data_IF_551103916457
#
_entry.id   IF_551103916457
#
_cell.length_a   1.000
_cell.length_b   1.000
_cell.length_c   1.000
_cell.angle_alpha   90.00
_cell.angle_beta   90.00
_cell.angle_gamma   90.00
#
_symmetry.space_group_name_H-M   'P 1'
#
loop_
_entity.id
_entity.type
_entity.pdbx_description
1 polymer ?
#
# COMPACT_ATOMS: atom_id res chain seq x y z
N UNK A 1 29.24 2.55 -3.20
CA UNK A 1 29.33 2.96 -4.99
C UNK A 1 28.83 3.91 -5.23
N UNK A 2 29.25 4.60 -7.08
CA UNK A 2 28.64 5.23 -7.54
C UNK A 2 27.26 4.94 -7.80
N UNK A 3 26.41 6.32 -7.93
CA UNK A 3 24.75 6.23 -7.75
C UNK A 3 24.65 5.62 -9.01
N UNK A 4 25.05 6.01 -10.53
CA UNK A 4 25.29 5.51 -11.75
C UNK A 4 25.34 4.11 -11.64
N UNK A 5 26.28 3.20 -10.88
CA UNK A 5 26.25 1.91 -11.37
C UNK A 5 25.31 1.40 -10.29
N UNK A 6 24.54 1.76 -9.26
CA UNK A 6 23.34 1.16 -9.00
C UNK A 6 22.02 1.48 -9.75
N UNK A 7 22.02 2.68 -10.51
CA UNK A 7 21.25 2.54 -11.53
C UNK A 7 20.74 2.25 -12.26
N UNK A 8 21.97 1.46 -12.98
CA UNK A 8 22.27 0.88 -13.63
C UNK A 8 22.33 -1.02 -13.51
N UNK A 9 22.52 -0.83 -12.30
CA UNK A 9 22.10 -2.43 -11.63
C UNK A 9 20.79 -2.44 -11.75
N UNK A 10 19.75 -2.00 -11.22
CA UNK A 10 18.65 -1.75 -11.09
C UNK A 10 18.01 -1.60 -12.32
N UNK A 11 18.08 -0.95 -13.19
CA UNK A 11 17.53 -0.99 -14.74
C UNK A 11 18.09 -2.22 -15.20
N UNK A 12 18.51 -3.21 -14.88
CA UNK A 12 18.96 -4.47 -15.28
C UNK A 12 18.20 -6.22 -14.39
N UNK A 13 17.80 -5.84 -13.21
CA UNK A 13 17.28 -6.26 -12.06
C UNK A 13 18.17 -6.87 -11.07
N UNK A 14 19.37 -6.09 -10.84
CA UNK A 14 20.60 -6.89 -9.79
C UNK A 14 20.75 -5.82 -8.92
N UNK A 15 19.78 -4.65 -8.74
CA UNK A 15 19.68 -3.80 -7.88
C UNK A 15 19.93 -4.15 -5.95
N UNK A 16 21.34 -3.48 -5.50
CA UNK A 16 21.74 -4.21 -4.19
C UNK A 16 20.69 -3.99 -3.42
N UNK A 17 20.00 -5.04 -2.62
CA UNK A 17 19.13 -5.02 -1.46
C UNK A 17 19.62 -4.33 -0.07
N UNK A 18 18.96 -3.40 0.43
CA UNK A 18 19.14 -3.16 1.56
C UNK A 18 18.49 -3.85 2.59
N UNK A 19 18.67 -4.24 4.20
CA UNK A 19 18.16 -4.85 4.97
C UNK A 19 16.69 -4.39 5.17
N UNK A 20 15.89 -5.20 5.31
CA UNK A 20 14.84 -4.52 5.92
C UNK A 20 14.49 -4.77 7.08
N UNK A 21 13.88 -4.32 8.17
CA UNK A 21 14.45 -3.92 9.26
C UNK A 21 13.00 -3.58 9.86
N UNK A 22 12.55 -4.30 11.11
CA UNK A 22 11.64 -4.21 11.81
C UNK A 22 11.92 -4.31 13.47
N UNK A 23 10.92 -3.61 14.22
CA UNK A 23 11.02 -3.71 15.41
C UNK A 23 10.25 -3.76 16.40
N UNK A 24 9.75 -4.95 17.38
CA UNK A 24 8.67 -4.75 17.70
C UNK A 24 8.91 -4.29 19.54
N UNK A 25 7.72 -4.03 19.88
CA UNK A 25 7.51 -3.82 21.50
C UNK A 25 6.76 -4.70 22.12
N UNK A 26 6.93 -5.12 23.19
CA UNK A 26 6.33 -6.05 24.20
C UNK A 26 6.00 -5.77 25.63
N UNK A 27 5.08 -6.26 25.89
CA UNK A 27 4.52 -5.93 27.08
C UNK A 27 5.60 -6.80 28.01
N UNK A 28 5.89 -7.58 28.03
CA UNK A 28 6.66 -8.47 28.85
C UNK A 28 8.04 -8.38 28.61
N UNK A 29 9.11 -8.61 29.44
CA UNK A 29 10.58 -8.93 29.34
C UNK A 29 10.70 -9.52 28.53
N UNK A 30 11.47 -9.40 27.36
CA UNK A 30 12.36 -10.32 26.16
C UNK A 30 13.51 -10.73 26.60
N UNK A 31 14.18 -11.92 26.29
CA UNK A 31 15.50 -12.83 26.63
C UNK A 31 15.63 -13.34 25.45
N UNK A 32 16.98 -13.98 25.16
CA UNK A 32 16.93 -15.15 24.52
C UNK A 32 16.41 -15.96 24.68
N UNK A 33 16.89 -16.88 25.49
CA UNK A 33 16.39 -18.49 26.14
C UNK A 33 14.63 -18.46 25.26
N UNK A 34 13.72 -17.31 25.90
CA UNK A 34 12.54 -17.35 25.37
C UNK A 34 12.45 -17.13 23.63
N UNK A 35 13.14 -16.32 22.81
CA UNK A 35 13.04 -16.09 21.80
C UNK A 35 13.41 -17.46 21.11
N UNK A 36 14.48 -18.24 21.66
CA UNK A 36 14.81 -19.61 21.01
C UNK A 36 13.70 -20.73 21.26
N UNK A 37 13.26 -20.83 22.49
CA UNK A 37 11.76 -21.21 22.71
C UNK A 37 10.55 -21.72 21.97
N UNK A 38 10.43 -19.18 21.77
CA UNK A 38 9.59 -19.51 20.84
C UNK A 38 9.66 -19.90 19.27
N UNK A 39 10.94 -20.17 18.53
CA UNK A 39 11.38 -20.29 17.55
C UNK A 39 11.02 -21.58 17.11
N UNK A 40 11.79 -22.76 18.23
CA UNK A 40 11.04 -24.37 18.42
C UNK A 40 9.79 -24.46 18.19
N UNK A 41 8.93 -23.51 18.95
CA UNK A 41 7.39 -24.02 19.14
C UNK A 41 6.41 -23.37 17.97
N UNK A 42 6.96 -22.72 17.51
CA UNK A 42 6.28 -21.85 16.04
C UNK A 42 6.21 -23.51 15.06
N UNK A 43 4.90 -23.40 14.57
CA UNK A 43 5.15 -24.34 13.03
C UNK A 43 4.92 -23.83 11.98
N UNK A 44 5.25 -22.57 11.43
CA UNK A 44 5.50 -22.15 10.12
C UNK A 44 6.50 -22.35 9.47
N UNK A 45 7.52 -21.39 9.82
CA UNK A 45 8.71 -22.18 9.71
C UNK A 45 9.56 -23.69 9.90
N UNK A 46 9.89 -24.41 9.62
CA UNK A 46 10.71 -25.98 9.55
C UNK A 46 12.02 -26.01 9.17
N UNK A 47 12.77 -26.88 9.80
CA UNK A 47 14.43 -26.54 10.03
C UNK A 47 14.92 -25.59 10.51
N UNK A 48 14.65 -25.07 11.62
CA UNK A 48 15.33 -23.36 12.21
C UNK A 48 16.45 -24.02 12.64
N UNK A 49 17.26 -23.06 12.32
CA UNK A 49 18.56 -23.31 13.26
C UNK A 49 19.05 -21.69 13.27
N UNK A 50 19.79 -21.65 14.61
CA UNK A 50 20.08 -20.42 15.34
C UNK A 50 21.87 -20.54 15.35
N UNK A 51 22.04 -20.01 14.84
CA UNK A 51 23.57 -19.09 14.47
C UNK A 51 23.76 -17.76 15.23
N UNK A 52 24.84 -17.34 16.61
CA UNK A 52 25.12 -16.36 16.99
C UNK A 52 25.68 -15.33 16.71
N UNK A 53 26.15 -14.62 16.57
CA UNK A 53 27.01 -13.81 16.31
C UNK A 53 28.20 -13.35 16.99
N UNK A 54 29.17 -13.29 16.41
CA UNK A 54 30.34 -12.84 17.38
C UNK A 54 30.35 -11.57 18.06
N UNK A 55 29.62 -10.85 18.15
CA UNK A 55 29.47 -9.37 18.17
C UNK A 55 29.32 -9.25 20.06
N UNK A 56 29.88 -7.87 20.30
CA UNK A 56 29.81 -7.47 21.68
C UNK A 56 28.33 -7.48 21.93
N UNK A 57 27.55 -6.64 21.49
CA UNK A 57 25.74 -6.89 21.49
C UNK A 57 24.70 -7.46 21.44
N UNK A 58 25.70 -9.08 20.68
CA UNK A 58 24.96 -10.44 20.82
C UNK A 58 23.24 -10.21 19.99
N UNK A 59 23.34 -11.23 18.99
CA UNK A 59 22.53 -11.13 18.27
C UNK A 59 22.61 -12.62 17.34
N UNK A 60 21.36 -13.15 16.71
CA UNK A 60 21.82 -14.28 16.23
C UNK A 60 21.00 -14.30 14.89
N UNK A 61 21.80 -15.17 14.10
CA UNK A 61 20.52 -15.90 12.71
C UNK A 61 20.20 -16.75 12.61
N UNK A 62 18.69 -16.39 12.40
CA UNK A 62 17.30 -17.67 12.49
C UNK A 62 17.18 -18.23 10.89
N UNK A 63 18.28 -19.15 10.43
CA UNK A 63 17.66 -19.98 9.35
C UNK A 63 16.36 -20.78 8.96
N UNK A 64 15.83 -20.63 8.36
CA UNK A 64 14.49 -21.70 8.12
C UNK A 64 14.26 -21.84 6.78
N UNK A 65 13.26 -22.66 6.62
CA UNK A 65 12.93 -22.94 5.72
C UNK A 65 11.05 -22.66 5.62
N UNK A 66 10.17 -21.94 4.49
CA UNK A 66 9.02 -22.42 4.13
C UNK A 66 8.83 -22.65 2.94
N UNK A 67 8.15 -24.02 2.99
CA UNK A 67 8.28 -24.95 1.29
C UNK A 67 9.47 -25.14 0.71
N UNK A 68 9.71 -24.84 -0.04
CA UNK A 68 10.77 -24.93 -0.71
C UNK A 68 11.72 -23.69 -0.73
N UNK A 69 11.35 -22.45 -0.39
CA UNK A 69 12.08 -21.41 -0.08
C UNK A 69 12.95 -21.53 1.28
N UNK A 70 14.70 -21.13 1.38
CA UNK A 70 15.21 -20.87 2.29
C UNK A 70 15.37 -18.98 2.60
N UNK A 71 14.95 -18.86 3.85
CA UNK A 71 15.10 -17.83 4.68
C UNK A 71 15.73 -17.66 5.76
N UNK A 72 16.29 -16.66 5.86
CA UNK A 72 17.32 -15.78 7.06
C UNK A 72 16.73 -14.67 7.80
N UNK A 73 16.72 -14.98 8.43
CA UNK A 73 16.76 -13.61 9.53
C UNK A 73 17.40 -13.37 10.83
N UNK A 74 17.80 -12.17 10.90
CA UNK A 74 18.72 -11.64 12.07
C UNK A 74 17.88 -10.80 13.18
N UNK A 75 17.98 -11.59 14.59
CA UNK A 75 17.41 -11.01 15.25
C UNK A 75 18.01 -10.67 16.55
N UNK A 76 17.54 -9.69 17.30
CA UNK A 76 18.33 -8.91 18.91
C UNK A 76 17.55 -8.29 19.22
N UNK A 77 17.84 -8.51 20.19
CA UNK A 77 16.87 -7.63 21.82
C UNK A 77 17.82 -6.51 22.35
N UNK A 78 17.78 -5.56 21.99
CA UNK A 78 18.18 -4.07 22.53
C UNK A 78 17.63 -3.38 23.35
N UNK A 79 18.18 -2.76 24.56
CA UNK A 79 17.33 -1.69 25.67
C UNK A 79 17.74 -0.90 25.20
N UNK A 80 16.34 0.09 25.56
CA UNK A 80 15.84 1.23 24.91
C UNK A 80 16.28 2.39 25.52
N UNK A 81 16.46 3.30 25.33
CA UNK A 81 16.96 4.53 26.02
C UNK A 81 15.56 5.15 26.25
N UNK A 82 15.07 5.47 27.54
CA UNK A 82 13.83 6.10 28.19
C UNK A 82 13.57 7.55 27.29
N UNK A 83 14.68 8.14 27.02
CA UNK A 83 14.73 9.46 26.15
C UNK A 83 14.07 9.55 24.50
N UNK A 84 13.93 7.98 24.11
CA UNK A 84 13.73 8.13 22.88
C UNK A 84 12.15 7.36 22.72
N UNK A 85 11.09 8.44 22.91
CA UNK A 85 9.72 8.26 22.82
C UNK A 85 9.68 8.01 21.05
N UNK A 86 8.85 7.07 21.17
CA UNK A 86 8.17 6.41 19.95
C UNK A 86 6.89 7.61 19.50
N UNK A 87 7.17 8.44 19.00
CA UNK A 87 6.61 9.26 18.42
C UNK A 87 5.78 9.27 16.74
N UNK A 88 4.73 8.09 16.47
CA UNK A 88 4.57 8.14 14.99
C UNK A 88 4.11 9.40 14.01
N UNK A 89 5.49 9.37 13.07
CA UNK A 89 4.65 9.97 12.34
C UNK A 89 4.13 9.56 11.06
N UNK A 90 4.20 8.35 10.94
CA UNK A 90 3.53 7.39 9.97
C UNK A 90 2.76 6.07 10.74
N UNK A 91 1.55 5.64 10.35
CA UNK A 91 0.88 4.18 10.85
C UNK A 91 -0.21 3.78 9.95
N UNK A 92 0.01 2.55 9.90
CA UNK A 92 -1.35 2.29 9.69
C UNK A 92 -2.71 1.82 10.08
N UNK A 93 -2.71 2.25 11.24
CA UNK A 93 -4.16 2.70 12.05
C UNK A 93 -3.95 3.91 12.82
N UNK A 94 -4.61 4.39 13.22
CA UNK A 94 -4.36 4.77 14.75
C UNK A 94 -4.28 4.65 15.98
N UNK A 95 -3.48 4.75 16.39
CA UNK A 95 -2.57 3.98 17.82
C UNK A 95 -3.26 5.49 18.92
N UNK A 96 -3.98 4.49 19.84
CA UNK A 96 -4.76 5.23 20.98
C UNK A 96 -3.57 5.47 21.94
N UNK A 97 -3.69 6.60 22.85
CA UNK A 97 -2.73 7.40 23.64
C UNK A 97 -2.19 6.48 24.72
N UNK A 98 -3.00 5.15 25.47
CA UNK A 98 -2.87 3.85 26.22
C UNK A 98 -2.07 3.29 25.77
N UNK A 99 -2.35 2.59 24.30
CA UNK A 99 -1.12 1.89 23.82
C UNK A 99 0.04 2.57 23.51
N UNK A 100 -0.09 3.55 22.90
CA UNK A 100 1.47 4.40 22.90
C UNK A 100 1.78 4.47 23.83
N UNK A 101 1.77 4.80 25.38
CA UNK A 101 1.84 5.27 26.58
C UNK A 101 2.42 3.86 26.88
N UNK A 102 1.81 2.63 26.61
CA UNK A 102 2.81 1.39 26.88
C UNK A 102 3.65 0.96 25.90
N UNK A 103 3.60 1.05 24.85
CA UNK A 103 4.77 0.75 24.21
C UNK A 103 5.47 1.79 24.23
N UNK A 104 5.57 2.95 24.64
CA UNK A 104 7.08 4.03 26.04
C UNK A 104 7.34 3.39 27.31
N UNK A 105 6.51 2.03 27.70
CA UNK A 105 6.67 2.37 28.89
C UNK A 105 8.16 0.90 28.34
N UNK A 106 7.98 0.14 27.45
CA UNK A 106 8.25 -1.06 26.87
C UNK A 106 10.42 -0.73 27.22
N UNK A 107 10.98 -1.48 27.83
CA UNK A 107 12.36 -1.24 27.83
C UNK A 107 13.33 -1.89 26.84
N UNK A 108 12.74 -2.62 26.05
CA UNK A 108 13.69 -3.48 25.43
C UNK A 108 12.75 -3.16 24.16
N UNK A 109 13.35 -3.71 23.01
CA UNK A 109 12.56 -3.63 21.65
C UNK A 109 13.34 -5.05 21.14
N UNK A 110 12.72 -5.96 20.20
CA UNK A 110 12.76 -6.96 19.13
C UNK A 110 12.68 -6.37 17.98
N UNK A 111 14.13 -6.32 17.70
CA UNK A 111 14.43 -6.31 15.78
C UNK A 111 14.61 -7.37 15.63
N UNK A 112 13.86 -7.80 14.36
CA UNK A 112 13.94 -8.78 13.13
C UNK A 112 14.70 -8.32 11.74
N UNK A 113 15.69 -8.30 11.50
CA UNK A 113 15.56 -8.09 10.01
C UNK A 113 16.17 -8.96 8.79
N UNK A 114 15.87 -8.76 7.54
CA UNK A 114 16.01 -9.42 6.52
C UNK A 114 16.63 -9.19 4.96
N UNK A 115 17.03 -9.66 4.42
CA UNK A 115 17.47 -9.50 3.18
C UNK A 115 15.98 -9.89 2.35
N UNK A 116 15.31 -9.19 1.12
CA UNK A 116 14.35 -9.78 0.39
C UNK A 116 14.60 -10.63 -0.81
N UNK A 117 14.56 -11.64 -1.06
CA UNK A 117 14.47 -12.25 -2.42
C UNK A 117 13.40 -11.59 -3.31
N UNK A 118 13.05 -12.22 -4.35
CA UNK A 118 12.85 -11.67 -5.79
C UNK A 118 11.07 -11.22 -5.38
N UNK A 119 10.36 -11.69 -4.38
CA UNK A 119 8.82 -11.27 -4.02
C UNK A 119 8.90 -10.86 -3.19
N UNK A 120 8.66 -9.43 -2.69
CA UNK A 120 9.11 -8.52 -1.55
C UNK A 120 7.78 -8.45 -0.64
N UNK A 121 6.83 -8.98 -1.12
CA UNK A 121 5.45 -8.79 -0.69
C UNK A 121 5.54 -10.63 0.38
N UNK A 122 5.68 -11.45 -0.15
CA UNK A 122 5.67 -12.69 0.50
C UNK A 122 6.73 -12.48 1.97
N UNK A 123 8.51 -12.00 1.44
CA UNK A 123 9.23 -11.67 2.34
C UNK A 123 8.68 -10.83 2.99
N UNK A 124 8.02 -9.95 3.08
CA UNK A 124 7.58 -9.33 4.31
C UNK A 124 6.54 -9.95 4.64
N UNK A 125 5.70 -10.76 4.17
CA UNK A 125 4.72 -11.67 5.22
C UNK A 125 5.48 -12.14 6.20
N UNK A 126 6.68 -13.00 5.19
CA UNK A 126 7.56 -13.78 6.72
C UNK A 126 7.81 -13.44 7.42
N UNK A 127 8.56 -12.07 7.31
CA UNK A 127 9.19 -11.12 8.49
C UNK A 127 8.52 -10.48 9.47
N UNK A 128 7.14 -10.09 9.13
CA UNK A 128 5.84 -10.26 10.19
C UNK A 128 5.52 -11.69 10.62
N UNK A 129 5.46 -12.93 10.08
CA UNK A 129 5.11 -13.88 10.84
C UNK A 129 5.61 -13.96 11.95
N UNK A 130 7.25 -14.25 11.40
CA UNK A 130 8.21 -14.06 12.40
C UNK A 130 8.20 -13.66 13.89
N UNK A 131 8.28 -11.91 13.52
CA UNK A 131 7.92 -10.93 14.32
C UNK A 131 6.85 -11.34 15.55
N UNK A 132 5.39 -11.61 14.85
CA UNK A 132 4.54 -12.11 15.35
C UNK A 132 4.22 -13.38 16.37
N UNK A 133 5.73 -14.42 15.75
CA UNK A 133 5.73 -15.54 16.65
C UNK A 133 7.19 -15.16 17.76
N UNK A 134 7.38 -14.62 17.87
CA UNK A 134 8.58 -14.54 18.32
C UNK A 134 8.63 -13.55 20.04
N UNK A 135 7.34 -12.59 19.01
CA UNK A 135 7.14 -10.87 20.35
C UNK A 135 5.22 -11.69 20.59
N UNK A 136 5.01 -12.36 21.75
CA UNK A 136 3.59 -13.24 21.83
C UNK A 136 2.80 -11.81 22.62
N UNK A 137 3.23 -11.06 23.15
CA UNK A 137 2.68 -10.03 23.94
C UNK A 137 3.03 -8.72 23.49
N UNK A 138 2.59 -8.89 22.31
CA UNK A 138 2.72 -7.60 20.92
C UNK A 138 2.06 -6.43 21.61
N UNK A 139 2.74 -5.33 21.57
CA UNK A 139 2.26 -4.22 21.77
C UNK A 139 1.77 -3.51 20.16
N UNK A 140 3.17 -3.16 19.64
CA UNK A 140 3.24 -2.44 18.84
C UNK A 140 4.45 -2.57 17.76
N UNK A 141 4.78 -2.35 16.42
CA UNK A 141 5.78 -2.88 15.65
C UNK A 141 6.24 -1.68 14.72
N UNK A 142 7.57 -1.23 14.23
CA UNK A 142 7.56 0.15 13.54
C UNK A 142 8.33 -0.93 12.26
N UNK A 143 8.17 -0.44 11.33
CA UNK A 143 8.89 -0.44 10.60
C UNK A 143 9.73 0.36 9.95
N UNK A 144 11.64 -0.14 10.24
CA UNK A 144 12.37 0.92 10.38
C UNK A 144 12.36 1.34 8.53
N UNK A 145 12.86 -0.18 7.97
CA UNK A 145 13.10 0.54 6.84
C UNK A 145 12.01 1.05 5.38
N UNK A 146 10.39 1.42 5.78
CA UNK A 146 9.89 2.18 5.56
C UNK A 146 9.51 3.66 6.35
N UNK A 147 10.13 4.05 6.45
CA UNK A 147 10.20 5.14 6.96
C UNK A 147 9.50 5.56 8.62
N UNK A 148 10.06 4.28 9.29
CA UNK A 148 9.79 3.96 10.61
C UNK A 148 8.25 4.58 10.80
N UNK A 149 6.76 3.86 9.61
CA UNK A 149 5.80 3.23 9.95
C UNK A 149 5.23 2.22 10.96
N UNK A 150 4.41 2.72 11.99
CA UNK A 150 4.12 2.25 12.90
C UNK A 150 2.86 1.05 12.64
N UNK A 151 2.83 0.20 13.22
CA UNK A 151 2.00 -1.05 12.68
C UNK A 151 0.92 -1.70 14.19
N UNK A 152 0.01 -1.76 14.16
CA UNK A 152 -0.80 -2.54 15.18
C UNK A 152 -0.62 -4.09 14.85
N UNK A 153 -0.89 -4.44 16.43
CA UNK A 153 -1.23 -5.99 16.32
C UNK A 153 -2.57 -6.28 16.04
N UNK A 154 -3.22 -5.40 15.86
CA UNK A 154 -4.62 -6.17 15.62
C UNK A 154 -4.32 -6.12 13.94
N UNK A 155 -3.58 -5.15 13.04
CA UNK A 155 -3.68 -4.70 11.83
C UNK A 155 -2.61 -6.13 11.64
N UNK A 156 -1.28 -6.35 11.94
CA UNK A 156 -0.40 -7.55 12.29
C UNK A 156 -1.23 -8.44 12.26
N UNK A 157 -1.98 -9.13 13.15
CA UNK A 157 -2.42 -10.23 12.95
C UNK A 157 -3.75 -10.53 11.91
N UNK A 158 -4.47 -9.58 11.77
CA UNK A 158 -5.39 -9.85 10.82
C UNK A 158 -4.40 -9.64 8.99
N UNK A 159 -3.44 -9.29 8.52
CA UNK A 159 -2.30 -9.16 7.73
C UNK A 159 -2.00 -11.25 7.50
N UNK A 160 -1.97 -11.60 8.62
CA UNK A 160 -1.56 -13.00 9.06
C UNK A 160 -2.54 -14.42 8.69
N UNK A 161 -3.70 -13.78 8.86
CA UNK A 161 -5.13 -14.54 9.30
C UNK A 161 -5.27 -15.52 7.69
N UNK A 162 -5.01 -14.99 6.95
CA UNK A 162 -5.26 -15.86 5.66
C UNK A 162 -3.61 -15.73 5.15
N UNK A 163 -3.50 -16.95 4.09
CA UNK A 163 -2.27 -16.53 2.86
C UNK A 163 -2.75 -15.96 1.57
N UNK A 164 -2.82 -14.24 2.31
CA UNK A 164 -3.11 -12.69 1.15
C UNK A 164 -1.55 -12.41 1.35
N UNK A 165 -1.57 -11.60 0.35
CA UNK A 165 -0.42 -10.58 0.39
C UNK A 165 -0.90 -9.17 0.99
N UNK A 166 -0.18 -8.28 1.78
CA UNK A 166 -0.83 -7.13 1.50
C UNK A 166 -0.43 -6.25 0.68
N UNK A 167 -1.23 -4.99 0.65
CA UNK A 167 -0.93 -4.22 -0.14
C UNK A 167 0.09 -3.54 -0.44
N UNK A 168 0.63 -3.03 -1.92
CA UNK A 168 1.99 -2.75 -1.79
C UNK A 168 2.85 -1.74 -1.26
N UNK A 169 1.48 -0.98 -0.86
CA UNK A 169 1.53 0.19 0.10
C UNK A 169 2.17 0.08 1.52
N UNK A 170 2.24 -1.29 1.61
CA UNK A 170 2.95 -1.90 3.16
C UNK A 170 4.27 -1.94 3.03
N UNK A 171 4.78 -1.41 1.77
CA UNK A 171 6.23 -1.77 1.47
C UNK A 171 7.03 -0.89 1.47
N UNK A 172 6.50 0.77 1.26
CA UNK A 172 7.16 1.55 2.00
C UNK A 172 6.10 2.77 2.22
N UNK A 173 6.26 3.94 2.66
CA UNK A 173 5.69 4.82 2.75
C UNK A 173 6.17 6.25 1.89
N UNK A 174 5.20 6.96 1.69
CA UNK A 174 4.86 8.50 0.65
C UNK A 174 5.40 9.65 2.05
N UNK A 175 6.16 10.41 2.28
CA UNK A 175 7.00 11.39 2.76
C UNK A 175 6.67 12.57 1.93
N UNK A 176 5.87 13.51 2.41
CA UNK A 176 5.32 14.74 1.69
C UNK A 176 6.04 16.01 2.34
N UNK A 177 6.78 16.80 1.65
CA UNK A 177 7.38 17.94 2.41
C UNK A 177 6.66 18.66 1.35
N UNK A 178 6.03 20.09 2.13
CA UNK A 178 5.72 21.24 1.29
C UNK A 178 5.94 22.70 1.80
N UNK A 179 6.05 23.91 1.53
CA UNK A 179 6.41 24.80 2.20
C UNK A 179 5.71 25.39 2.89
N UNK A 180 5.78 25.89 4.19
CA UNK A 180 4.97 26.07 5.14
C UNK A 180 4.91 27.74 5.38
N UNK A 181 5.49 28.51 4.23
CA UNK A 181 5.29 29.74 4.47
C UNK A 181 4.23 30.27 3.51
N UNK A 182 3.81 29.92 2.54
CA UNK A 182 2.26 30.29 1.97
C UNK A 182 1.22 29.46 2.52
N UNK A 183 -0.05 29.96 2.54
CA UNK A 183 -1.34 29.16 2.95
C UNK A 183 -2.37 29.24 1.89
N UNK A 184 -3.14 28.38 0.99
CA UNK A 184 -2.54 26.80 1.05
C UNK A 184 -0.66 27.32 0.17
N UNK A 185 0.09 26.08 0.38
CA UNK A 185 1.10 25.66 0.13
C UNK A 185 0.99 25.71 -1.33
N UNK A 186 2.38 26.05 -1.75
CA UNK A 186 2.60 26.55 -3.35
C UNK A 186 3.42 25.37 -4.40
N UNK A 187 4.40 24.52 -3.04
CA UNK A 187 5.64 23.57 -3.57
C UNK A 187 5.39 22.30 -2.80
N UNK A 188 5.51 21.11 -3.05
CA UNK A 188 5.47 19.74 -2.59
C UNK A 188 6.88 18.98 -3.27
N UNK A 189 7.22 18.51 -2.32
CA UNK A 189 8.04 17.58 -2.55
C UNK A 189 7.86 16.19 -2.00
N UNK A 190 7.61 15.21 -2.61
CA UNK A 190 6.93 13.70 -2.18
C UNK A 190 8.48 12.51 -2.95
N UNK A 191 8.45 12.19 -1.35
CA UNK A 191 9.50 11.04 -1.52
C UNK A 191 9.17 9.69 -0.91
N UNK A 192 9.53 8.76 -1.51
CA UNK A 192 9.28 6.90 -0.79
C UNK A 192 10.32 6.77 0.50
N UNK A 193 9.96 5.84 1.46
CA UNK A 193 10.94 5.56 1.84
C UNK A 193 10.32 3.76 2.13
N UNK A 194 11.39 2.85 1.33
CA UNK A 194 11.20 1.63 2.08
C UNK A 194 11.35 0.62 0.39
N UNK A 195 11.80 1.72 -0.32
CA UNK A 195 12.04 0.84 -1.82
C UNK A 195 13.25 0.03 -1.85
N UNK A 196 14.40 0.46 -1.23
CA UNK A 196 15.70 0.04 -1.14
C UNK A 196 16.05 -0.96 -0.72
N UNK A 197 15.16 -1.95 0.30
CA UNK A 197 15.07 -3.50 0.13
C UNK A 197 14.03 -4.20 -0.44
N UNK A 198 13.90 -3.37 -1.11
CA UNK A 198 13.05 -4.72 -2.49
C UNK A 198 14.13 -4.26 -3.80
N UNK A 199 15.24 -3.65 -3.34
CA UNK A 199 16.34 -3.57 -4.76
C UNK A 199 15.92 -2.69 -5.93
N UNK A 200 15.46 -1.85 -5.63
CA UNK A 200 14.91 -0.51 -6.46
C UNK A 200 15.57 0.84 -5.44
N UNK A 201 15.20 1.91 -6.92
CA UNK A 201 15.41 3.27 -6.08
C UNK A 201 14.31 4.09 -5.17
N UNK A 202 14.38 5.01 -4.49
CA UNK A 202 12.93 5.24 -4.17
C UNK A 202 12.90 5.69 -4.69
N UNK A 203 11.34 6.38 -4.78
CA UNK A 203 10.74 7.34 -5.81
C UNK A 203 10.42 8.58 -5.18
N UNK A 204 10.29 9.41 -5.74
CA UNK A 204 10.14 10.57 -5.99
C UNK A 204 9.55 11.51 -7.09
N UNK A 205 7.95 12.51 -6.71
CA UNK A 205 7.50 13.46 -7.10
C UNK A 205 7.65 15.06 -6.46
N UNK A 206 8.08 15.68 -7.59
CA UNK A 206 8.37 17.06 -7.63
C UNK A 206 6.77 17.97 -7.85
N UNK A 207 6.63 18.55 -7.23
CA UNK A 207 5.16 19.43 -7.65
C UNK A 207 5.56 21.47 -7.41
N UNK A 208 6.30 21.55 -7.97
CA UNK A 208 6.30 23.05 -8.03
C UNK A 208 5.06 23.77 -8.03
N UNK A 209 3.98 23.59 -7.60
CA UNK A 209 2.62 24.38 -8.22
C UNK A 209 1.38 24.02 -6.94
N UNK A 210 0.61 24.63 -6.36
CA UNK A 210 -0.53 24.68 -5.28
C UNK A 210 -1.02 23.05 -6.02
N UNK A 211 -1.43 22.41 -4.63
CA UNK A 211 -2.12 21.43 -4.59
C UNK A 211 -3.56 21.75 -4.40
N UNK A 212 -4.62 21.30 -4.93
CA UNK A 212 -6.28 21.63 -4.35
C UNK A 212 -6.58 20.33 -3.78
N UNK A 213 -5.87 18.96 -3.92
CA UNK A 213 -5.80 17.54 -3.28
C UNK A 213 -4.40 16.70 -3.62
N UNK A 214 -4.04 16.05 -2.41
CA UNK A 214 -3.15 15.29 -2.91
C UNK A 214 -3.81 13.23 -3.56
N UNK A 215 -5.18 14.11 -4.02
CA UNK A 215 -5.94 12.59 -4.45
C UNK A 215 -4.91 12.39 -5.53
N UNK A 216 -4.76 10.50 -5.88
CA UNK A 216 -4.14 10.75 -7.13
C UNK A 216 -2.46 10.50 -7.10
N UNK A 217 -2.04 11.34 -6.30
CA UNK A 217 -0.19 10.77 -5.52
C UNK A 217 -0.37 8.99 -5.11
N UNK A 218 -0.74 8.55 -4.03
CA UNK A 218 -0.45 7.16 -3.85
C UNK A 218 -0.83 6.25 -4.82
N UNK A 219 -1.90 6.70 -5.79
CA UNK A 219 -2.18 5.73 -6.95
C UNK A 219 -1.29 5.79 -7.76
N UNK A 220 -0.63 6.88 -7.97
CA UNK A 220 0.48 6.79 -9.10
C UNK A 220 1.85 6.51 -8.63
N UNK A 221 2.31 6.36 -7.33
CA UNK A 221 3.14 5.88 -6.66
C UNK A 221 2.79 4.08 -6.66
N UNK A 222 2.04 3.61 -6.52
CA UNK A 222 1.74 2.30 -6.27
C UNK A 222 1.54 1.84 -7.84
N UNK A 223 1.24 2.40 -8.61
CA UNK A 223 0.81 2.20 -9.92
C UNK A 223 2.65 1.44 -10.78
N UNK A 224 3.42 2.75 -10.40
CA UNK A 224 4.79 2.95 -10.22
C UNK A 224 5.74 1.41 -9.69
N UNK A 225 5.70 1.59 -8.60
CA UNK A 225 6.00 0.29 -7.32
C UNK A 225 5.41 -0.82 -8.52
N UNK A 226 4.31 -1.48 -8.43
CA UNK A 226 3.95 -2.30 -8.77
C UNK A 226 4.57 -2.86 -10.02
N UNK A 227 4.76 -2.14 -11.30
CA UNK A 227 5.26 -2.15 -12.42
C UNK A 227 6.49 -2.26 -12.24
N UNK A 228 7.80 -2.03 -11.10
CA UNK A 228 9.05 -2.00 -11.03
C UNK A 228 8.82 -3.55 -10.36
N UNK A 229 8.10 -3.62 -9.11
CA UNK A 229 8.68 -5.14 -8.35
C UNK A 229 7.95 -6.20 -9.06
N UNK A 230 7.18 -6.43 -10.21
CA UNK A 230 7.27 -7.33 -11.06
C UNK A 230 7.42 -7.41 -11.94
N UNK A 231 8.64 -6.31 -12.65
CA UNK A 231 9.69 -6.40 -13.58
C UNK A 231 10.74 -6.28 -12.69
N UNK A 232 10.74 -6.34 -11.43
CA UNK A 232 11.83 -6.64 -10.64
C UNK A 232 13.29 -5.39 -11.02
N UNK A 233 12.66 -4.69 -11.79
CA UNK A 233 13.78 -3.62 -12.35
C UNK A 233 12.73 -2.15 -12.42
N UNK A 234 13.72 -0.74 -12.25
CA UNK A 234 13.11 0.06 -12.69
C UNK A 234 13.19 0.69 -14.16
N UNK A 235 12.55 0.72 -15.62
CA UNK A 235 12.48 1.08 -16.65
C UNK A 235 12.60 2.53 -16.49
N UNK A 236 14.43 3.05 -16.83
CA UNK A 236 14.08 4.42 -16.92
C UNK A 236 14.46 4.96 -18.69
N UNK A 237 14.32 6.40 -18.49
CA UNK A 237 14.36 7.19 -19.38
C UNK A 237 12.84 6.91 -20.71
N UNK A 238 12.42 6.04 -20.49
CA UNK A 238 11.15 5.50 -21.43
C UNK A 238 9.86 5.53 -20.60
N UNK A 239 8.97 5.96 -21.62
CA UNK A 239 7.32 6.24 -21.02
C UNK A 239 6.93 4.59 -20.85
N UNK A 240 6.39 4.64 -19.27
CA UNK A 240 5.60 3.33 -18.77
C UNK A 240 4.29 3.90 -18.59
N UNK A 241 3.26 3.08 -19.16
CA UNK A 241 1.89 3.42 -18.79
C UNK A 241 1.65 3.06 -17.53
N UNK A 242 0.93 4.34 -16.98
CA UNK A 242 0.24 4.90 -15.48
C UNK A 242 -1.20 4.97 -15.50
N UNK A 243 -1.89 5.80 -16.49
CA UNK A 243 -2.76 5.85 -16.16
C UNK A 243 -3.58 5.89 -17.88
N UNK A 244 -4.91 6.14 -17.88
CA UNK A 244 -6.45 6.94 -18.84
C UNK A 244 -6.49 7.94 -18.56
N UNK A 245 -6.45 9.21 -19.28
CA UNK A 245 -8.10 10.12 -19.20
C UNK A 245 -8.99 9.91 -20.24
N UNK A 246 -10.08 10.99 -20.06
CA UNK A 246 -10.65 10.99 -21.43
C UNK A 246 -10.10 11.58 -23.10
N UNK A 247 -8.98 12.07 -22.58
CA UNK A 247 -7.83 12.74 -23.53
C UNK A 247 -6.83 11.53 -24.02
N UNK A 248 -6.43 10.46 -23.51
CA UNK A 248 -6.09 9.46 -23.68
C UNK A 248 -5.24 8.36 -23.01
N UNK A 249 -4.03 7.93 -23.29
CA UNK A 249 -2.99 7.28 -22.38
C UNK A 249 -2.23 8.12 -21.27
N UNK A 250 -2.07 8.05 -20.57
CA UNK A 250 -0.96 8.52 -19.35
C UNK A 250 -0.03 8.26 -19.21
N UNK A 251 1.39 8.65 -19.06
CA UNK A 251 2.46 7.89 -19.32
C UNK A 251 3.82 8.53 -17.81
N UNK A 252 4.49 7.84 -17.43
CA UNK A 252 5.30 8.17 -16.14
C UNK A 252 6.50 7.80 -17.22
N UNK A 253 7.61 8.64 -16.91
CA UNK A 253 9.11 8.34 -16.99
C UNK A 253 10.02 8.87 -15.74
N UNK A 254 10.32 7.87 -15.14
CA UNK A 254 11.64 7.78 -14.36
C UNK A 254 13.07 8.26 -14.97
N UNK A 255 13.47 9.55 -13.86
CA UNK A 255 14.96 9.74 -14.47
C UNK A 255 15.95 9.66 -12.79
N UNK A 256 17.33 9.14 -12.92
CA UNK A 256 17.75 9.59 -11.73
C UNK A 256 17.95 10.80 -11.10
N UNK A 257 17.78 10.81 -10.14
CA UNK A 257 16.89 12.62 -9.72
C UNK A 257 18.15 13.44 -9.75
N UNK A 258 19.50 13.06 -10.09
CA UNK A 258 20.52 13.64 -10.42
C UNK A 258 20.25 14.72 -11.77
N UNK A 259 19.87 13.85 -12.33
CA UNK A 259 19.47 14.04 -14.17
C UNK A 259 17.91 15.04 -13.80
N UNK A 260 17.30 14.47 -13.36
CA UNK A 260 15.71 14.69 -12.81
C UNK A 260 15.26 16.16 -12.74
N UNK A 261 16.05 16.69 -11.57
CA UNK A 261 16.71 17.87 -11.04
C UNK A 261 16.69 18.58 -12.28
N UNK A 262 17.38 18.80 -13.49
CA UNK A 262 17.67 19.67 -14.38
C UNK A 262 16.02 19.76 -15.39
N UNK A 263 14.78 19.01 -15.30
CA UNK A 263 13.86 18.97 -16.09
C UNK A 263 12.74 19.66 -15.54
N UNK A 264 12.83 19.58 -14.28
CA UNK A 264 11.96 20.21 -12.92
C UNK A 264 11.29 21.49 -13.67
N UNK A 265 9.58 21.58 -14.29
CA UNK A 265 9.55 22.88 -14.53
C UNK A 265 10.24 23.08 -16.26
N UNK A 266 10.87 22.37 -16.89
CA UNK A 266 11.37 22.36 -18.43
C UNK A 266 10.03 21.28 -19.02
N UNK A 267 10.31 21.95 -20.82
CA UNK A 267 9.39 21.56 -21.76
C UNK A 267 10.23 20.39 -21.95
N UNK A 268 11.07 19.19 -21.26
CA UNK A 268 12.33 18.32 -22.47
C UNK A 268 11.38 17.06 -23.30
N UNK A 269 11.68 17.23 -24.04
CA UNK A 269 11.12 16.55 -25.35
C UNK A 269 11.72 15.01 -24.80
N UNK A 270 11.57 13.76 -24.86
CA UNK A 270 11.48 12.28 -23.81
C UNK A 270 12.77 11.76 -25.13
N UNK A 271 12.49 12.27 -26.77
CA UNK A 271 13.44 11.83 -27.72
C UNK A 271 15.11 12.54 -27.45
N UNK A 272 15.34 13.80 -26.64
CA UNK A 272 16.34 14.24 -26.18
C UNK A 272 17.06 13.87 -25.03
N UNK A 273 16.06 13.32 -24.13
CA UNK A 273 16.77 12.30 -23.18
C UNK A 273 18.17 11.58 -23.79
N UNK A 274 18.92 11.47 -22.59
CA UNK A 274 20.09 10.54 -22.67
C UNK A 274 19.84 9.06 -22.20
N UNK A 275 20.39 8.51 -23.22
CA UNK A 275 20.59 6.71 -22.55
C UNK A 275 20.76 7.05 -20.65
N UNK A 276 20.64 5.90 -20.12
CA UNK A 276 20.99 5.73 -19.03
C UNK A 276 22.33 6.20 -18.65
N UNK A 277 23.37 5.76 -19.66
CA UNK A 277 24.49 4.91 -18.99
C UNK A 277 25.49 6.71 -19.62
N UNK A 278 24.90 7.66 -20.46
CA UNK A 278 25.24 8.32 -20.76
C UNK A 278 24.50 9.57 -19.75
N UNK A 279 23.33 9.67 -18.85
CA UNK A 279 22.96 10.73 -17.77
C UNK A 279 24.22 11.30 -17.38
N UNK A 280 23.94 12.62 -16.70
CA UNK A 280 24.63 13.32 -15.32
C UNK A 280 23.91 12.79 -13.89
N UNK A 281 25.00 12.32 -13.15
CA UNK A 281 24.66 11.66 -12.65
C UNK A 281 25.62 12.85 -10.82
N UNK A 282 26.23 14.08 -11.83
CA UNK A 282 26.50 15.29 -10.77
C UNK A 282 25.76 16.63 -10.38
N UNK A 283 25.95 16.95 -9.73
CA UNK A 283 24.72 18.63 -9.27
C UNK A 283 25.26 19.58 -9.99
N UNK A 284 26.75 19.50 -10.51
CA UNK A 284 26.57 20.74 -11.49
C UNK A 284 25.49 21.24 -12.52
N UNK A 285 25.25 22.27 -12.37
CA UNK A 285 24.33 23.28 -12.75
C UNK A 285 22.97 22.83 -12.79
N UNK A 286 22.19 22.16 -11.44
CA UNK A 286 20.82 21.68 -11.26
C UNK A 286 20.54 23.02 -10.51
N UNK A 287 19.04 23.13 -10.50
CA UNK A 287 18.47 24.28 -9.50
C UNK A 287 19.09 24.18 -8.15
N UNK A 288 19.00 24.98 -7.70
CA UNK A 288 19.08 25.72 -5.86
C UNK A 288 18.13 26.37 -5.28
N UNK A 289 17.61 26.24 -4.45
CA UNK A 289 16.93 27.28 -3.81
C UNK A 289 15.14 27.29 -4.67
N UNK A 290 15.23 26.99 -5.92
CA UNK A 290 14.20 27.67 -6.53
C UNK A 290 13.34 26.54 -6.36
N UNK A 291 12.78 25.13 -6.09
CA UNK A 291 11.56 24.71 -5.51
C UNK A 291 12.51 23.72 -4.36
N UNK A 292 10.85 23.05 -3.81
CA UNK A 292 11.16 22.16 -2.47
C UNK A 292 11.71 20.73 -3.39
N UNK A 293 12.84 20.18 -2.81
CA UNK A 293 13.54 19.07 -2.80
C UNK A 293 14.65 18.98 -4.16
N UNK A 294 15.24 20.26 -4.26
CA UNK A 294 16.31 20.50 -5.59
C UNK A 294 17.05 20.52 -4.38
N UNK A 295 18.33 20.86 -5.11
CA UNK A 295 19.86 20.95 -4.47
C UNK A 295 20.41 21.23 -2.91
N UNK A 296 19.13 22.46 -2.89
CA UNK A 296 19.32 23.11 -1.51
C UNK A 296 18.61 22.36 -0.02
N UNK A 297 17.59 21.31 -0.49
CA UNK A 297 17.02 20.67 0.11
C UNK A 297 17.70 19.08 0.42
N UNK A 298 19.17 18.58 -0.04
CA UNK A 298 19.64 17.67 -0.20
C UNK A 298 21.20 17.18 0.74
N UNK A 299 20.41 16.33 2.18
CA UNK A 299 21.29 16.16 2.84
C UNK A 299 22.12 15.05 2.57
N UNK A 300 22.58 14.33 3.46
CA UNK A 300 23.33 12.93 3.10
C UNK A 300 22.67 11.91 3.17
N UNK A 301 21.14 11.52 3.35
CA UNK A 301 20.18 10.69 3.24
C UNK A 301 19.66 10.92 1.78
N UNK A 302 19.33 12.14 1.54
CA UNK A 302 18.28 12.55 0.84
C UNK A 302 19.43 12.41 -0.99
N UNK A 303 20.62 12.01 -0.61
CA UNK A 303 21.44 12.46 -2.14
C UNK A 303 21.70 10.46 -2.27
N UNK A 304 21.10 9.86 -1.57
CA UNK A 304 20.79 8.46 -2.15
C UNK A 304 20.10 8.09 -3.13
N UNK A 305 20.45 6.81 -4.05
CA UNK A 305 19.82 7.09 -5.55
C UNK A 305 17.97 7.13 -5.05
N UNK A 306 17.84 7.84 -5.82
CA UNK A 306 15.91 7.84 -6.08
C UNK A 306 15.89 8.12 -7.66
N UNK A 307 14.89 7.91 -7.98
CA UNK A 307 14.20 8.16 -9.40
C UNK A 307 13.10 9.33 -9.28
N UNK A 308 13.10 10.41 -10.17
CA UNK A 308 12.62 11.45 -10.02
C UNK A 308 11.04 11.14 -11.21
N UNK A 309 9.75 10.90 -10.75
CA UNK A 309 8.51 11.12 -11.90
C UNK A 309 8.22 11.79 -12.80
N UNK A 310 8.46 11.73 -13.49
CA UNK A 310 7.85 12.88 -14.90
C UNK A 310 6.19 12.69 -15.49
N UNK A 311 5.45 13.19 -16.14
CA UNK A 311 4.54 12.94 -16.67
C UNK A 311 4.45 13.41 -18.35
N UNK A 312 3.93 11.85 -19.12
CA UNK A 312 3.91 12.50 -20.42
C UNK A 312 2.85 12.06 -20.70
N UNK A 313 2.49 12.32 -22.54
CA UNK A 313 1.69 11.49 -23.09
C UNK A 313 2.00 11.56 -24.82
N UNK A 314 1.11 11.26 -25.68
CA UNK A 314 1.05 11.12 -26.80
C UNK A 314 1.11 12.11 -27.96
N UNK A 315 0.19 12.79 -27.62
CA UNK A 315 0.16 14.46 -28.22
C UNK A 315 1.19 15.28 -27.89
N UNK A 316 1.61 15.12 -26.87
CA UNK A 316 3.12 16.06 -26.31
C UNK A 316 4.06 15.44 -25.49
N UNK A 317 4.81 14.64 -26.57
CA UNK A 317 6.07 13.91 -25.74
C UNK A 317 7.01 14.51 -25.14
N UNK A 318 6.47 15.19 -24.14
CA UNK A 318 7.74 16.17 -23.11
C UNK A 318 7.41 15.72 -21.71
N UNK A 319 8.92 15.77 -20.93
CA UNK A 319 8.71 15.78 -19.69
C UNK A 319 7.60 16.68 -18.90
N UNK A 320 6.78 16.75 -18.27
CA UNK A 320 5.76 17.50 -17.83
C UNK A 320 5.77 16.94 -15.97
N UNK A 321 5.57 17.73 -15.23
CA UNK A 321 5.18 17.77 -13.72
C UNK A 321 3.59 17.35 -13.54
N UNK A 322 3.37 16.21 -12.66
CA UNK A 322 1.84 15.82 -12.38
C UNK A 322 1.36 16.84 -11.83
N UNK A 323 -0.08 16.68 -11.96
CA UNK A 323 -0.96 17.20 -11.40
C UNK A 323 -0.86 19.28 -11.41
N UNK A 324 -0.86 19.83 -12.57
CA UNK A 324 -1.45 21.09 -12.39
C UNK A 324 -2.40 21.63 -11.86
N UNK A 325 -3.40 21.11 -11.67
CA UNK A 325 -4.57 21.49 -10.80
C UNK A 325 -5.40 20.46 -10.44
N UNK A 326 -6.56 21.15 -9.82
CA UNK A 326 -7.90 19.92 -9.30
C UNK A 326 -8.61 18.82 -10.24
N UNK A 327 -8.49 19.29 -11.39
CA UNK A 327 -9.61 18.91 -12.61
C UNK A 327 -8.92 17.47 -12.98
N UNK A 328 -7.20 17.85 -13.08
CA UNK A 328 -6.26 16.83 -13.72
C UNK A 328 -6.51 15.90 -12.53
N UNK A 329 -6.47 15.89 -11.32
CA UNK A 329 -6.19 15.00 -10.36
C UNK A 329 -7.84 13.95 -10.27
N UNK A 330 -8.77 14.55 -10.08
CA UNK A 330 -9.58 13.40 -10.36
C UNK A 330 -10.36 12.72 -11.81
N UNK A 331 -9.18 13.24 -13.20
CA UNK A 331 -10.12 12.36 -14.19
C UNK A 331 -8.76 11.72 -14.57
N UNK A 332 -7.70 11.06 -13.77
CA UNK A 332 -6.67 10.03 -14.00
C UNK A 332 -7.08 8.27 -13.31
N UNK A 333 -7.69 7.60 -14.38
CA UNK A 333 -7.63 6.38 -13.81
C UNK A 333 -6.42 5.67 -14.20
N UNK A 334 -6.12 5.16 -13.14
CA UNK A 334 -4.73 4.46 -12.95
C UNK A 334 -4.55 2.93 -13.30
N UNK A 335 -3.64 2.79 -13.45
CA UNK A 335 -3.63 1.35 -14.31
C UNK A 335 -2.91 0.39 -12.76
N UNK A 336 -3.59 -0.82 -13.29
CA UNK A 336 -3.60 -1.90 -11.76
C UNK A 336 -2.95 -3.17 -12.98
N UNK A 337 -1.98 -3.84 -11.95
CA UNK A 337 -1.43 -4.56 -12.94
C UNK A 337 -2.29 -5.83 -12.69
N UNK A 338 -2.22 -6.88 -14.15
CA UNK A 338 -2.98 -8.45 -13.77
C UNK A 338 -2.73 -8.87 -12.09
N UNK A 339 -1.22 -8.88 -11.75
CA UNK A 339 -1.29 -10.09 -10.59
C UNK A 339 -1.12 -8.96 -9.54
N UNK A 340 -1.66 -7.76 -9.55
CA UNK A 340 -2.27 -6.70 -8.45
C UNK A 340 -4.12 -7.08 -8.28
N UNK A 341 -4.68 -6.98 -9.35
CA UNK A 341 -5.91 -7.27 -9.72
C UNK A 341 -6.56 -8.86 -9.75
N UNK A 342 -5.75 -9.23 -9.73
CA UNK A 342 -5.59 -10.97 -9.31
C UNK A 342 -5.78 -10.97 -7.65
N UNK A 343 -4.49 -10.77 -6.82
CA UNK A 343 -4.75 -10.47 -5.36
C UNK A 343 -5.51 -9.94 -4.81
N UNK A 344 -5.88 -8.80 -5.40
CA UNK A 344 -7.50 -8.49 -4.76
C UNK A 344 -8.40 -8.89 -4.80
N UNK A 345 -8.51 -9.52 -6.03
CA UNK A 345 -10.32 -10.72 -6.12
C UNK A 345 -9.69 -11.69 -5.31
N UNK A 346 -8.52 -12.27 -5.41
CA UNK A 346 -8.37 -13.27 -3.95
C UNK A 346 -8.86 -12.97 -2.58
N UNK A 347 -7.81 -11.97 -2.29
CA UNK A 347 -8.44 -11.25 -1.11
C UNK A 347 -10.10 -10.88 -0.86
N UNK A 348 -10.49 -10.48 -1.66
CA UNK A 348 -11.94 -10.41 -1.64
C UNK A 348 -12.82 -11.38 -1.52
N UNK A 349 -12.61 -12.44 -2.19
CA UNK A 349 -13.09 -13.70 -2.03
C UNK A 349 -13.00 -14.26 -0.72
N UNK A 350 -11.50 -14.19 -0.22
CA UNK A 350 -11.19 -15.16 1.31
C UNK A 350 -11.91 -14.31 2.25
N UNK A 351 -12.33 -13.23 2.18
CA UNK A 351 -12.36 -12.57 3.42
C UNK A 351 -13.87 -11.96 3.19
N UNK A 352 -14.77 -12.78 2.33
CA UNK A 352 -15.97 -12.40 2.04
C UNK A 352 -17.43 -12.69 2.94
N UNK A 353 -16.38 -13.90 3.72
CA UNK A 353 -17.19 -14.14 4.96
C UNK A 353 -17.73 -12.90 6.13
N UNK A 354 -16.86 -12.07 5.96
CA UNK A 354 -16.64 -10.29 7.40
C UNK A 354 -17.97 -10.23 6.21
N UNK A 355 -17.72 -9.67 4.90
CA UNK A 355 -19.13 -9.05 4.65
C UNK A 355 -20.24 -9.33 4.70
N UNK A 356 -20.39 -10.79 4.32
CA UNK A 356 -21.80 -11.80 4.26
C UNK A 356 -22.18 -11.10 5.74
N UNK A 357 -21.20 -11.43 6.74
CA UNK A 357 -21.70 -11.20 8.79
C UNK A 357 -22.45 -9.62 8.69
N UNK A 358 -21.54 -9.07 7.91
CA UNK A 358 -21.93 -7.32 8.40
C UNK A 358 -23.31 -7.04 7.30
N UNK A 359 -22.99 -8.08 6.81
CA UNK A 359 -24.78 -7.24 5.44
C UNK A 359 -25.23 -7.87 6.24
N UNK A 360 -25.75 -9.36 6.58
CA UNK A 360 -26.73 -10.20 7.96
C UNK A 360 -26.80 -9.30 8.85
N UNK A 361 -26.02 -8.47 9.09
CA UNK A 361 -26.61 -8.35 10.79
C UNK A 361 -27.58 -6.63 10.41
N UNK A 362 -26.34 -6.04 9.60
CA UNK A 362 -26.77 -4.16 9.36
C UNK A 362 -27.80 -3.77 8.22
N UNK A 363 -27.91 -4.53 6.87
CA UNK A 363 -28.17 -4.22 5.61
C UNK A 363 -29.79 -3.82 6.36
N UNK A 364 -30.31 -2.65 5.86
CA UNK A 364 -31.96 -2.74 5.63
C UNK A 364 -32.10 -2.47 4.31
N UNK A 365 -33.14 -3.72 4.16
CA UNK A 365 -33.69 -3.65 3.24
C UNK A 365 -34.94 -2.14 2.81
N UNK A 366 -34.59 -1.37 1.44
CA UNK A 366 -35.61 -0.83 1.19
C UNK A 366 -37.04 -1.08 0.75
N UNK A 367 -37.17 -2.45 1.12
CA UNK A 367 -38.91 -2.63 1.06
C UNK A 367 -39.21 -2.50 2.49
N UNK A 368 -40.32 -2.08 2.09
CA UNK A 368 -41.39 -1.38 2.96
C UNK A 368 -41.70 -2.34 4.12
N UNK A 369 -41.42 -2.38 5.38
CA UNK A 369 -41.80 -3.69 6.49
C UNK A 369 -43.06 -3.83 6.64
N UNK A 370 -43.78 -5.19 5.82
CA UNK A 370 -45.20 -6.04 5.89
C UNK A 370 -45.76 -4.66 7.54
N UNK A 371 -46.71 -4.48 7.12
CA UNK A 371 -46.91 -3.32 7.50
C UNK A 371 -47.78 -4.77 8.84
N UNK A 372 -47.68 -4.56 9.99
CA UNK A 372 -48.32 -4.85 11.04
C UNK A 372 -49.85 -4.96 11.30
N UNK A 373 -50.54 -5.80 12.09
CA UNK A 373 -52.18 -5.40 11.64
C UNK A 373 -52.63 -4.32 11.96
N UNK A 374 -51.66 -3.35 13.76
CA UNK A 374 -52.33 -1.95 13.91
C UNK A 374 -51.87 -0.93 13.06
N UNK A 375 -51.05 -1.40 12.24
CA UNK A 375 -50.28 -0.29 11.04
C UNK A 375 -51.10 0.08 9.78
N UNK A 376 -51.89 -1.42 9.42
CA UNK A 376 -53.03 -1.01 8.30
C UNK A 376 -53.76 -0.05 8.83
N UNK A 377 -54.68 -0.45 10.24
CA UNK A 377 -55.90 0.53 10.93
C UNK A 377 -55.24 1.56 10.78
N UNK A 378 -54.23 2.68 10.88
CA UNK A 378 -53.80 4.00 10.96
C UNK A 378 -53.28 4.69 9.87
N UNK A 379 -53.46 3.96 8.90
CA UNK A 379 -52.96 4.50 7.70
C UNK A 379 -51.71 5.37 7.22
N UNK A 380 -50.65 5.35 8.75
CA UNK A 380 -49.49 5.89 8.52
C UNK A 380 -48.56 5.09 7.55
N UNK A 381 -47.92 5.55 6.60
CA UNK A 381 -46.76 5.29 5.94
C UNK A 381 -45.61 5.11 6.92
N UNK A 382 -44.89 4.02 6.23
CA UNK A 382 -43.41 3.90 7.24
C UNK A 382 -42.14 5.10 6.00
N UNK A 383 -41.80 6.11 7.13
CA UNK A 383 -41.02 6.65 6.53
C UNK A 383 -39.48 5.59 6.44
N UNK A 384 -38.70 5.58 5.04
CA UNK A 384 -37.59 4.67 4.94
C UNK A 384 -36.80 5.62 6.08
N UNK A 385 -36.49 4.12 6.84
CA UNK A 385 -35.49 4.54 7.78
C UNK A 385 -33.95 4.25 6.76
N UNK A 386 -33.18 5.73 6.85
CA UNK A 386 -31.86 6.10 6.35
C UNK A 386 -30.97 5.44 6.87
N UNK A 387 -30.32 4.33 6.27
CA UNK A 387 -29.12 3.58 6.93
C UNK A 387 -28.43 3.89 7.10
N UNK A 388 -27.05 4.25 8.15
CA UNK A 388 -25.91 4.39 7.64
C UNK A 388 -25.21 3.51 7.38
N UNK A 389 -25.34 2.50 7.16
CA UNK A 389 -24.66 1.56 6.63
C UNK A 389 -24.94 1.05 4.98
N UNK A 390 -23.44 0.91 4.44
CA UNK A 390 -23.90 1.20 2.82
C UNK A 390 -23.06 0.06 2.20
N UNK A 391 -23.54 -0.89 1.76
CA UNK A 391 -23.08 -2.11 1.33
C UNK A 391 -22.55 -1.94 -0.21
N UNK A 392 -21.32 -2.76 -0.97
CA UNK A 392 -20.68 -2.52 -2.07
C UNK A 392 -20.18 -3.65 -2.66
N UNK A 393 -20.76 -4.22 -3.74
CA UNK A 393 -19.68 -5.42 -3.98
C UNK A 393 -19.04 -5.30 -5.78
N UNK A 394 -17.76 -5.31 -6.02
CA UNK A 394 -17.34 -5.53 -7.22
C UNK A 394 -17.14 -6.60 -7.89
N UNK A 395 -18.25 -7.22 -9.33
CA UNK A 395 -17.63 -8.22 -9.97
C UNK A 395 -17.17 -7.82 -11.27
N UNK A 396 -16.36 -8.90 -11.26
CA UNK A 396 -15.69 -9.13 -12.75
C UNK A 396 -16.64 -9.81 -13.80
N UNK A 397 -17.62 -9.11 -14.30
CA UNK A 397 -18.36 -9.97 -15.64
C UNK A 397 -17.75 -9.95 -16.94
N UNK A 398 -17.81 -11.57 -17.31
CA UNK A 398 -17.03 -11.73 -18.43
C UNK A 398 -17.73 -11.08 -19.25
N UNK A 399 -16.99 -10.82 -20.62
CA UNK A 399 -16.95 -10.07 -21.76
C UNK A 399 -16.09 -10.56 -22.59
N UNK A 400 -16.19 -10.42 -24.11
CA UNK A 400 -15.40 -10.81 -25.16
C UNK A 400 -15.33 -12.00 -25.90
N UNK A 401 -14.80 -12.95 -27.03
CA UNK A 401 -14.69 -13.91 -27.17
C UNK A 401 -14.55 -15.30 -26.23
N UNK A 402 -15.11 -16.31 -25.94
CA UNK A 402 -15.31 -16.83 -24.78
C UNK A 402 -15.52 -16.70 -23.50
N UNK A 403 -15.46 -15.38 -22.96
CA UNK A 403 -15.79 -14.77 -21.74
C UNK A 403 -14.20 -14.43 -20.63
N UNK A 404 -13.42 -14.64 -21.77
CA UNK A 404 -11.85 -14.40 -21.03
C UNK A 404 -11.43 -13.12 -20.75
N UNK A 405 -12.18 -11.88 -21.38
CA UNK A 405 -12.22 -10.56 -20.22
C UNK A 405 -13.14 -10.26 -19.65
N UNK A 406 -12.57 -9.41 -18.47
CA UNK A 406 -13.47 -8.80 -17.33
C UNK A 406 -13.57 -7.17 -17.29
N UNK A 407 -15.07 -7.12 -17.21
CA UNK A 407 -15.12 -5.82 -16.83
C UNK A 407 -15.89 -5.50 -15.66
N UNK A 408 -14.66 -4.81 -14.51
CA UNK A 408 -15.36 -4.62 -13.23
C UNK A 408 -16.57 -3.57 -12.87
N UNK A 409 -17.42 -4.20 -12.52
CA UNK A 409 -19.06 -2.99 -11.87
C UNK A 409 -19.20 -3.25 -10.98
N UNK A 410 -19.57 -1.86 -10.13
CA UNK A 410 -19.99 -2.23 -8.49
C UNK A 410 -21.57 -2.28 -8.53
N UNK A 411 -22.09 -3.08 -7.51
CA UNK A 411 -23.23 -3.25 -7.33
C UNK A 411 -24.17 -3.17 -5.68
N UNK A 412 -24.95 -2.86 -5.39
CA UNK A 412 -25.36 -2.68 -4.49
C UNK A 412 -26.32 -3.66 -4.43
N UNK A 413 -25.55 -4.41 -3.27
CA UNK A 413 -26.72 -6.03 -2.94
C UNK A 413 -27.71 -5.69 -2.31
N UNK A 414 -28.65 -6.16 -2.60
CA UNK A 414 -30.07 -6.20 -2.01
C UNK A 414 -30.77 -7.39 -1.64
N UNK A 415 -29.86 -8.92 -1.83
CA UNK A 415 -30.08 -9.96 -1.06
C UNK A 415 -28.58 -11.15 -1.13
N UNK A 416 -28.59 -11.91 -0.70
CA UNK A 416 -27.84 -12.49 -0.41
C UNK A 416 -27.89 -13.66 -0.07
N UNK A 417 -28.18 -14.81 -1.27
CA UNK A 417 -28.11 -15.94 -1.04
C UNK A 417 -27.13 -17.19 -1.49
N UNK A 418 -26.80 -18.25 -0.51
CA UNK A 418 -25.68 -19.14 -0.62
C UNK A 418 -24.46 -18.41 -1.27
N UNK A 419 -24.57 -19.16 -2.74
CA UNK A 419 -23.47 -18.50 -3.57
C UNK A 419 -23.80 -17.16 -4.40
N UNK A 420 -24.57 -16.46 -4.21
CA UNK A 420 -25.39 -15.35 -5.31
C UNK A 420 -25.58 -14.53 -4.85
N UNK A 421 -25.49 -13.23 -4.99
CA UNK A 421 -25.47 -11.48 -4.87
C UNK A 421 -26.45 -11.14 -5.86
N UNK A 422 -27.82 -11.22 -5.41
CA UNK A 422 -28.73 -10.44 -6.21
C UNK A 422 -28.42 -9.01 -5.90
N UNK A 423 -28.36 -8.06 -6.81
CA UNK A 423 -28.16 -6.36 -6.49
C UNK A 423 -28.37 -5.67 -7.90
N UNK A 424 -28.23 -4.29 -7.45
CA UNK A 424 -28.74 -2.90 -8.43
C UNK A 424 -26.89 -2.64 -9.19
N UNK A 425 -26.65 -2.78 -10.58
CA UNK A 425 -25.70 -2.46 -10.89
C UNK A 425 -25.41 -0.72 -10.95
N UNK A 426 -24.30 0.10 -10.44
CA UNK A 426 -24.71 1.33 -10.20
C UNK A 426 -23.80 2.22 -11.44
N UNK A 427 -23.15 1.09 -12.35
CA UNK A 427 -22.28 1.82 -13.20
C UNK A 427 -22.53 1.76 -14.49
N UNK A 428 -22.56 2.54 -15.56
CA UNK A 428 -22.51 2.01 -17.08
C UNK A 428 -21.77 1.37 -17.65
N UNK A 429 -22.14 0.28 -18.23
CA UNK A 429 -21.08 -0.98 -18.53
C UNK A 429 -20.62 -0.35 -19.83
N UNK A 430 -19.15 -0.62 -20.15
CA UNK A 430 -18.62 -0.28 -21.76
C UNK A 430 -18.81 -1.11 -22.71
N UNK A 431 -18.25 -2.42 -21.74
CA UNK A 431 -17.97 -3.80 -22.64
C UNK A 431 -19.55 -5.11 -22.68
N UNK A 432 -19.73 -4.97 -21.70
CA UNK A 432 -21.07 -5.86 -21.03
C UNK A 432 -22.12 -5.36 -21.86
N UNK A 433 -22.53 -5.62 -23.00
CA UNK A 433 -23.75 -5.63 -23.67
C UNK A 433 -25.17 -5.58 -23.06
N UNK A 434 -25.12 -7.21 -22.50
CA UNK A 434 -26.68 -7.28 -21.67
C UNK A 434 -26.68 -6.60 -20.40
N UNK A 435 -25.93 -5.58 -20.04
CA UNK A 435 -26.25 -5.16 -18.65
C UNK A 435 -26.40 -3.28 -18.74
N UNK A 436 -27.07 -2.80 -17.49
CA UNK A 436 -27.21 -1.71 -17.96
C UNK A 436 -27.36 -0.70 -16.35
N UNK A 437 -26.63 0.45 -16.25
CA UNK A 437 -26.91 1.09 -15.30
C UNK A 437 -28.54 1.24 -14.45
N UNK A 438 -28.59 0.80 -13.24
CA UNK A 438 -29.84 0.82 -12.59
C UNK A 438 -30.21 -0.71 -12.82
N UNK A 439 -29.93 -1.55 -13.67
CA UNK A 439 -30.21 -3.07 -13.71
C UNK A 439 -29.99 -4.00 -12.22
N UNK A 440 -31.08 -4.35 -12.38
CA UNK A 440 -31.25 -5.85 -11.05
C UNK A 440 -30.56 -7.25 -11.56
N UNK A 441 -29.67 -7.67 -11.26
CA UNK A 441 -28.90 -8.75 -11.33
C UNK A 441 -28.19 -9.99 -10.64
N UNK A 442 -28.47 -11.26 -10.82
CA UNK A 442 -27.92 -12.30 -9.64
C UNK A 442 -26.65 -12.66 -10.35
N UNK A 443 -25.80 -12.50 -9.62
CA UNK A 443 -24.56 -12.73 -9.65
C UNK A 443 -23.51 -13.83 -8.88
N UNK A 444 -23.05 -14.47 -9.41
CA UNK A 444 -21.76 -15.57 -8.46
C UNK A 444 -21.16 -15.07 -8.34
N UNK A 445 -20.76 -15.23 -6.93
CA UNK A 445 -19.61 -15.27 -5.77
C UNK A 445 -18.55 -15.07 -6.07
N UNK A 446 -18.08 -16.14 -6.70
CA UNK A 446 -16.62 -16.75 -7.34
C UNK A 446 -16.34 -15.44 -8.27
N UNK A 447 -17.12 -14.58 -9.02
CA UNK A 447 -16.91 -13.05 -9.80
C UNK A 447 -16.54 -12.44 -8.80
N UNK A 448 -16.53 -12.17 -7.87
CA UNK A 448 -16.71 -11.17 -6.51
C UNK A 448 -15.18 -10.68 -7.28
N UNK A 449 -14.52 -9.68 -6.68
CA UNK A 449 -13.04 -8.65 -7.05
C UNK A 449 -12.85 -7.96 -5.86
N UNK A 450 -13.95 -7.12 -5.58
CA UNK A 450 -13.67 -6.17 -4.46
C UNK A 450 -15.26 -6.38 -3.74
N UNK A 451 -15.05 -5.69 -2.62
CA UNK A 451 -16.57 -5.29 -1.74
C UNK A 451 -15.56 -4.00 -0.95
N UNK A 452 -17.04 -3.55 -0.51
CA UNK A 452 -16.81 -1.96 0.44
C UNK A 452 -18.19 -1.93 1.26
N UNK A 453 -18.16 -1.31 2.90
CA UNK A 453 -18.86 -1.09 3.78
C UNK A 453 -18.70 0.16 3.89
N UNK A 454 -19.46 0.92 3.76
CA UNK A 454 -19.48 2.38 4.30
C UNK A 454 -20.60 2.94 5.66
N UNK A 455 -19.75 3.09 6.92
CA UNK A 455 -20.28 3.38 8.09
C UNK A 455 -19.84 4.63 8.74
N UNK A 456 -20.31 5.33 8.99
CA UNK A 456 -20.59 6.74 9.87
C UNK A 456 -19.36 7.81 8.64
N UNK A 457 -19.20 7.57 7.19
CA UNK A 457 -17.86 8.06 6.84
C UNK A 457 -16.73 7.33 6.45
N UNK A 458 -16.97 6.39 7.28
CA UNK A 458 -15.34 5.78 6.83
C UNK A 458 -15.89 4.90 5.68
N UNK A 459 -14.72 4.07 4.84
CA UNK A 459 -14.84 2.78 4.29
C UNK A 459 -14.13 1.52 4.59
N UNK A 460 -14.71 0.94 4.41
CA UNK A 460 -13.82 -0.84 5.03
C UNK A 460 -13.77 -1.58 3.81
N UNK A 461 -13.18 -1.98 3.30
CA UNK A 461 -12.48 -2.71 2.45
C UNK A 461 -11.90 -4.07 2.71
N UNK A 462 -11.98 -5.50 1.79
CA UNK A 462 -10.91 -6.81 2.30
C UNK A 462 -9.52 -6.40 3.44
N UNK A 463 -9.22 -5.18 3.39
CA UNK A 463 -7.95 -4.84 3.88
C UNK A 463 -7.96 -4.42 5.24
N UNK A 464 -9.31 -3.80 5.29
CA UNK A 464 -9.74 -2.94 6.49
C UNK A 464 -10.91 -2.83 7.31
N UNK A 465 -11.14 -4.63 6.94
CA UNK A 465 -12.58 -4.80 7.40
C UNK A 465 -12.12 -5.20 9.35
N UNK A 466 -11.19 -5.30 9.69
CA UNK A 466 -11.27 -5.92 10.86
C UNK A 466 -10.73 -4.67 11.84
N UNK A 467 -10.57 -3.08 11.24
CA UNK A 467 -10.36 -2.03 12.00
C UNK A 467 -12.22 -2.19 12.61
N UNK A 468 -13.06 -2.23 11.65
CA UNK A 468 -14.96 -2.47 12.23
C UNK A 468 -15.58 -3.47 13.40
N UNK A 469 -14.28 -4.16 12.83
CA UNK A 469 -14.72 -5.64 14.38
C UNK A 469 -13.65 -5.49 15.66
N UNK A 470 -12.37 -4.43 15.42
CA UNK A 470 -12.13 -4.51 16.75
C UNK A 470 -12.51 -3.39 17.67
N UNK A 471 -13.25 -2.31 17.19
CA UNK A 471 -14.35 -1.44 17.62
C UNK A 471 -15.31 -1.99 17.71
N UNK A 472 -15.67 -3.15 17.39
CA UNK A 472 -17.18 -3.96 18.19
C UNK A 472 -16.85 -4.74 19.35
N UNK A 473 -15.51 -5.36 19.78
CA UNK A 473 -15.38 -5.59 21.15
C UNK A 473 -15.43 -4.70 22.09
N UNK A 474 -15.74 -3.46 22.12
CA UNK A 474 -16.42 -3.12 22.68
C UNK A 474 -17.97 -2.10 23.17
N UNK A 475 -18.54 -3.08 22.67
CA UNK A 475 -20.12 -2.31 22.48
C UNK A 475 -21.18 -3.76 23.28
#
# INVERSE_FOLDING_TARGET
MNNKQQYLDIAEGKGEKAPSTMVAFSSREMNYPLLESLLETQSFFTEGEISYTEQEQGGFFYTCRNHERELAFYLEISGRDPENQIVPAYSTDPISPELLAQANAATQEVMVECIFGPNPLEDYVHQLRLLNAVVPDFLLGIDISAGSNVFTREWLRFQLEDDVLPEIESLYTIHAVYDTENDPPTTFWFHSHGLARCGLTEAELVIPETLSSYYGIPDLFRSFVNNAIQNQQITFNEPILCGQTDSGYEYLVALPFEEGLRHVNQSTPIDQLRPLEDMRYDLEGTPEGVFLGDRADRDDVHQEPSCMLFRTNEENPVLQTFFKGFDEQNAIMFWRTNAETAEMSRKAQLRWHYFVNMFKNYHVSDEPAKPGFLAKLLKKALEPVESEWRFMVKFGIPHGEEGEEREHMWFVPEKIDDAVVTGTLINHPFYVEDMQEGGVYSIDISWVTDWAIYYQGDSYKPDTIYKLLSHSQTH
#
